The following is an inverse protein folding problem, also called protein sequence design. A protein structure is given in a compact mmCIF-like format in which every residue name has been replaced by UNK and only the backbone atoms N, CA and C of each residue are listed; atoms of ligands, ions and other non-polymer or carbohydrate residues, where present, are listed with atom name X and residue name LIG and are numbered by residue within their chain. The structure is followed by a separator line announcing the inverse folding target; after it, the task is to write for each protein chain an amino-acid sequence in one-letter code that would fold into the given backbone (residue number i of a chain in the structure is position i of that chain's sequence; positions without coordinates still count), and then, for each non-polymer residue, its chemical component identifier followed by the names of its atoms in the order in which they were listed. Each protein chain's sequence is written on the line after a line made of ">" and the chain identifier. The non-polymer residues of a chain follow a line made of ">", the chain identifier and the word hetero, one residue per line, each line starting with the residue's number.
data_IF_293052883136
#
_entry.id   IF_293052883136
#
_cell.length_a   1.000
_cell.length_b   1.000
_cell.length_c   1.000
_cell.angle_alpha   90.00
_cell.angle_beta   90.00
_cell.angle_gamma   90.00
#
_symmetry.space_group_name_H-M   'P 1'
#
loop_
_entity.id
_entity.type
_entity.pdbx_description
1 polymer ?
#
# COMPACT_ATOMS: atom_id res chain seq x y z
N UNK A 1 15.65 -12.86 -0.05
CA UNK A 1 14.45 -13.96 -0.32
C UNK A 1 13.28 -13.78 -1.23
N UNK A 2 13.11 -14.97 -1.80
CA UNK A 2 12.60 -14.78 -3.24
C UNK A 2 10.70 -14.85 -2.87
N UNK A 3 10.28 -13.60 -2.95
CA UNK A 3 9.38 -13.87 -2.17
C UNK A 3 7.94 -14.39 -3.21
N UNK A 4 7.62 -15.41 -3.52
CA UNK A 4 6.34 -16.11 -4.54
C UNK A 4 5.53 -14.95 -4.97
N UNK A 5 5.33 -14.86 -6.00
CA UNK A 5 4.06 -14.12 -6.64
C UNK A 5 2.74 -14.50 -6.69
N UNK A 6 1.72 -14.59 -6.51
CA UNK A 6 0.34 -14.89 -6.90
C UNK A 6 -0.41 -14.12 -7.56
N UNK A 7 -0.63 -14.69 -8.96
CA UNK A 7 -1.66 -13.31 -10.06
C UNK A 7 -2.80 -14.02 -10.16
N UNK A 8 -3.50 -12.88 -9.44
CA UNK A 8 -5.35 -12.29 -9.71
C UNK A 8 -5.90 -12.14 -11.17
N UNK A 9 -6.45 -13.07 -12.10
CA UNK A 9 -6.78 -12.55 -13.30
C UNK A 9 -8.47 -11.68 -12.95
N UNK A 10 -8.10 -10.25 -13.35
CA UNK A 10 -9.27 -9.84 -13.07
C UNK A 10 -10.59 -9.51 -13.93
N UNK A 11 -9.83 -10.06 -15.33
CA UNK A 11 -10.59 -9.69 -16.67
C UNK A 11 -12.53 -10.35 -16.40
N UNK A 12 -12.54 -10.70 -15.52
CA UNK A 12 -14.37 -11.40 -15.41
C UNK A 12 -14.71 -10.35 -13.88
N UNK A 13 -14.30 -9.51 -13.54
CA UNK A 13 -14.92 -8.35 -12.86
C UNK A 13 -15.32 -7.53 -13.58
N UNK A 14 -16.70 -7.21 -13.78
CA UNK A 14 -17.10 -6.59 -14.83
C UNK A 14 -17.77 -4.89 -13.75
N UNK A 15 -18.16 -5.16 -12.72
CA UNK A 15 -18.31 -3.84 -11.92
C UNK A 15 -18.15 -3.76 -10.86
N UNK A 16 -16.43 -3.60 -10.73
CA UNK A 16 -15.70 -3.50 -9.37
C UNK A 16 -16.39 -2.63 -8.46
N UNK A 17 -17.13 -3.18 -7.20
CA UNK A 17 -17.32 -2.38 -5.71
C UNK A 17 -16.16 -2.65 -4.84
N UNK A 18 -16.89 -1.30 -3.52
CA UNK A 18 -15.45 -1.26 -2.34
C UNK A 18 -15.79 -2.54 -2.24
N UNK A 19 -16.64 -3.67 -2.09
CA UNK A 19 -16.43 -4.85 -1.28
C UNK A 19 -15.28 -5.98 -2.41
N UNK A 20 -15.15 -5.95 -3.51
CA UNK A 20 -13.95 -6.09 -3.87
C UNK A 20 -12.62 -5.90 -3.41
N UNK A 21 -12.60 -4.36 -3.78
CA UNK A 21 -11.85 -3.49 -3.33
C UNK A 21 -10.87 -4.53 -1.94
N UNK A 22 -11.89 -4.46 -0.61
CA UNK A 22 -11.90 -4.68 0.38
C UNK A 22 -10.96 -6.16 0.65
N UNK A 23 -11.74 -7.32 -0.02
CA UNK A 23 -11.23 -8.22 -0.61
C UNK A 23 -9.57 -8.44 -1.25
N UNK A 24 -9.55 -7.67 -2.17
CA UNK A 24 -8.41 -7.53 -3.16
C UNK A 24 -7.05 -7.38 -1.64
N UNK A 25 -7.67 -6.15 -0.94
CA UNK A 25 -7.07 -5.41 -0.17
C UNK A 25 -6.25 -6.28 0.80
N UNK A 26 -7.78 -7.30 1.88
CA UNK A 26 -7.14 -8.41 2.45
C UNK A 26 -6.17 -9.84 1.82
N UNK A 27 -6.11 -9.83 0.29
CA UNK A 27 -6.05 -11.28 -0.28
C UNK A 27 -4.05 -10.85 0.02
N UNK A 28 -3.89 -9.80 -0.63
CA UNK A 28 -2.61 -9.39 -0.67
C UNK A 28 -1.79 -9.33 0.88
N UNK A 29 -2.68 -8.87 1.78
CA UNK A 29 -2.13 -9.17 3.53
C UNK A 29 -1.82 -9.91 3.32
N UNK A 30 -2.77 -11.39 3.08
CA UNK A 30 -2.74 -12.71 3.77
C UNK A 30 -1.30 -13.35 3.27
N UNK A 31 -1.30 -12.80 2.02
CA UNK A 31 0.18 -13.22 0.94
C UNK A 31 1.04 -12.63 1.36
N UNK A 32 0.95 -11.26 2.01
CA UNK A 32 2.87 -10.83 2.49
C UNK A 32 2.83 -11.26 4.11
N UNK A 33 2.31 -11.66 4.60
CA UNK A 33 2.17 -12.62 5.76
C UNK A 33 2.31 -14.06 5.79
N UNK A 34 2.21 -14.29 4.46
CA UNK A 34 2.83 -15.11 4.37
C UNK A 34 4.26 -15.43 3.19
N UNK A 35 4.67 -14.41 3.12
CA UNK A 35 6.07 -13.99 2.32
C UNK A 35 5.87 -14.51 1.08
N UNK A 36 4.35 -13.96 0.56
CA UNK A 36 3.97 -14.07 -1.03
C UNK A 36 3.92 -12.67 -1.06
N UNK A 37 3.90 -12.34 -2.65
CA UNK A 37 3.07 -10.65 -2.83
C UNK A 37 1.80 -11.33 -3.89
N UNK A 38 0.66 -9.89 -4.20
CA UNK A 38 -0.23 -10.06 -5.09
C UNK A 38 -0.06 -8.88 -6.07
N UNK A 39 0.10 -10.05 -7.48
CA UNK A 39 -0.06 -9.32 -8.90
C UNK A 39 -1.41 -9.17 -9.76
N UNK A 40 -1.92 -8.06 -9.78
CA UNK A 40 -3.27 -8.24 -10.48
C UNK A 40 -2.97 -8.20 -12.01
N UNK A 41 -3.44 -9.44 -12.60
CA UNK A 41 -3.73 -9.34 -14.07
C UNK A 41 -4.64 -8.79 -14.88
N UNK A 42 -5.15 -8.21 -16.08
CA UNK A 42 -6.28 -7.51 -17.00
C UNK A 42 -6.83 -7.05 -15.99
N UNK A 43 -6.83 -5.93 -15.30
CA UNK A 43 -7.78 -5.12 -14.48
C UNK A 43 -8.49 -4.47 -15.29
N UNK A 44 -9.68 -4.24 -15.31
CA UNK A 44 -10.35 -3.08 -15.74
C UNK A 44 -10.36 -1.64 -15.73
N UNK A 45 -10.53 -0.89 -16.70
CA UNK A 45 -10.16 0.57 -16.13
C UNK A 45 -11.25 0.94 -14.83
N UNK A 46 -12.72 0.74 -14.98
CA UNK A 46 -13.29 1.00 -13.45
C UNK A 46 -12.64 0.41 -12.04
N UNK A 47 -12.08 -1.16 -12.44
CA UNK A 47 -11.41 -1.16 -11.23
C UNK A 47 -9.94 -0.12 -10.87
N UNK A 48 -9.12 -0.18 -11.96
CA UNK A 48 -8.41 0.79 -11.58
C UNK A 48 -8.51 2.09 -11.06
N UNK A 49 -9.68 2.72 -11.99
CA UNK A 49 -10.15 3.97 -11.21
C UNK A 49 -10.51 3.85 -9.83
N UNK A 50 -11.20 2.60 -9.37
CA UNK A 50 -11.79 2.37 -8.09
C UNK A 50 -10.28 2.14 -6.82
N UNK A 51 -9.41 1.64 -7.48
CA UNK A 51 -8.23 1.35 -6.81
C UNK A 51 -7.50 2.72 -6.29
N UNK A 52 -7.15 3.66 -7.47
CA UNK A 52 -6.78 4.97 -7.08
C UNK A 52 -7.81 5.92 -6.32
N UNK A 53 -8.44 6.16 -6.53
CA UNK A 53 -9.42 6.37 -5.57
C UNK A 53 -9.85 6.41 -4.19
N UNK A 54 -9.63 4.81 -4.28
CA UNK A 54 -9.27 4.05 -2.87
C UNK A 54 -8.23 4.62 -1.88
N UNK A 55 -7.07 5.01 -2.72
CA UNK A 55 -5.89 5.42 -2.53
C UNK A 55 -5.13 4.51 -2.29
N UNK A 56 -5.46 3.14 -2.89
CA UNK A 56 -4.95 1.66 -3.00
C UNK A 56 -3.94 1.70 -4.03
N UNK A 57 -3.43 2.02 -5.02
CA UNK A 57 -2.58 1.91 -6.31
C UNK A 57 -1.38 1.41 -6.03
N UNK A 58 -0.29 1.72 -4.97
CA UNK A 58 0.63 1.29 -4.31
C UNK A 58 0.70 -0.08 -3.66
N UNK A 59 -0.37 -0.11 -2.81
CA UNK A 59 -0.77 -0.96 -1.77
C UNK A 59 -1.08 -2.41 -2.92
N UNK A 60 -2.08 -2.26 -3.64
CA UNK A 60 -2.63 -3.03 -4.74
C UNK A 60 -1.28 -3.37 -5.66
N UNK A 61 -0.35 -2.24 -5.96
CA UNK A 61 0.17 -2.57 -7.25
C UNK A 61 0.09 -2.35 -8.50
N UNK A 62 -1.17 -1.84 -8.88
CA UNK A 62 -1.34 -0.94 -9.74
C UNK A 62 -0.51 -0.07 -10.02
N UNK A 63 0.73 -0.08 -11.00
CA UNK A 63 1.80 0.89 -11.06
C UNK A 63 1.16 1.99 -12.04
N UNK A 64 0.84 3.15 -11.07
CA UNK A 64 0.51 4.47 -11.43
C UNK A 64 1.88 5.00 -11.63
N UNK A 65 2.24 5.51 -12.60
CA UNK A 65 3.67 5.70 -12.55
C UNK A 65 3.84 7.42 -11.67
N UNK A 66 4.29 7.04 -10.47
CA UNK A 66 4.96 7.97 -9.87
C UNK A 66 6.20 8.05 -9.27
N UNK A 67 6.88 8.79 -9.32
CA UNK A 67 7.91 9.01 -8.61
C UNK A 67 8.03 8.77 -7.30
N UNK A 68 8.92 7.99 -6.84
CA UNK A 68 8.95 8.10 -5.10
C UNK A 68 9.15 9.52 -4.38
N UNK A 69 8.14 9.50 -3.81
CA UNK A 69 8.17 10.19 -2.65
C UNK A 69 9.32 10.67 -1.69
N UNK A 70 10.64 10.92 -1.65
CA UNK A 70 11.61 11.11 -1.34
C UNK A 70 10.86 11.42 0.28
N UNK A 71 10.38 10.38 0.84
CA UNK A 71 10.26 10.30 2.77
C UNK A 71 11.61 11.22 3.18
N UNK A 72 11.09 12.58 3.54
CA UNK A 72 12.28 13.17 4.16
C UNK A 72 12.37 11.94 5.10
N UNK A 73 13.82 12.45 5.88
CA UNK A 73 14.53 11.19 6.65
C UNK A 73 13.70 11.63 7.88
N UNK A 74 13.20 11.32 9.13
CA UNK A 74 13.00 11.36 10.30
C UNK A 74 13.66 12.37 10.72
N UNK A 75 13.34 13.55 10.40
CA UNK A 75 14.71 14.35 11.43
C UNK A 75 14.53 14.11 12.90
N UNK A 76 15.71 13.51 13.31
CA UNK A 76 15.72 13.24 14.74
C UNK A 76 15.27 14.38 15.64
N UNK A 77 14.11 14.34 16.49
CA UNK A 77 13.55 15.20 17.28
C UNK A 77 14.53 15.28 18.43
N UNK A 78 15.29 15.81 18.91
CA UNK A 78 15.62 16.11 20.17
C UNK A 78 15.09 16.43 20.99
N UNK A 79 14.69 15.54 22.12
CA UNK A 79 13.59 15.83 22.92
C UNK A 79 14.86 16.67 24.52
N UNK A 80 14.37 18.05 24.03
CA UNK A 80 15.08 19.31 25.12
C UNK A 80 14.88 18.54 26.62
N UNK A 81 16.16 17.79 27.14
CA UNK A 81 16.20 17.89 28.55
C UNK A 81 15.85 19.01 29.11
N UNK A 82 14.84 18.78 30.35
CA UNK A 82 14.32 20.03 31.27
C UNK A 82 15.88 20.77 32.31
N UNK A 83 16.47 21.72 31.90
CA UNK A 83 17.28 22.61 32.65
C UNK A 83 16.67 22.54 33.94
N UNK A 84 17.14 22.20 35.12
CA UNK A 84 16.87 21.97 36.74
C UNK A 84 17.73 23.36 36.84
N UNK A 85 16.39 24.35 37.68
CA UNK A 85 16.82 25.42 38.10
C UNK A 85 17.58 25.72 39.09
N UNK A 86 18.17 26.01 38.95
CA UNK A 86 19.94 27.12 39.73
C UNK A 86 19.12 27.13 41.05
N UNK A 87 19.93 26.68 42.04
CA UNK A 87 19.62 27.11 43.44
C UNK A 87 19.97 28.60 44.16
N UNK A 88 19.25 28.82 44.77
CA UNK A 88 18.66 30.35 44.96
C UNK A 88 20.15 30.55 46.13
#
# INVERSE_FOLDING_TARGET
>A
MATGTVTLNCARIKDPGLAAIDYLARLKLGLRRGGRDLCLASPNDDLIELIELAGLAEVLGVEVERQPEEREEPGRVQEEGELSDPPV
#
